data_IF_702529184663
#
_entry.id   IF_702529184663
#
_cell.length_a   1.000
_cell.length_b   1.000
_cell.length_c   1.000
_cell.angle_alpha   90.00
_cell.angle_beta   90.00
_cell.angle_gamma   90.00
#
_symmetry.space_group_name_H-M   'P 1'
#
loop_
_entity.id
_entity.type
_entity.pdbx_description
1 polymer ?
#
# COMPACT_ATOMS: atom_id res chain seq x y z
N UNK A 1 16.96 38.09 -11.80
CA UNK A 1 16.44 38.13 -10.93
C UNK A 1 17.11 38.44 -9.75
N UNK A 2 16.53 39.70 -8.92
CA UNK A 2 16.73 40.30 -7.93
C UNK A 2 16.42 39.07 -6.09
N UNK A 3 17.81 38.65 -5.57
CA UNK A 3 17.51 37.73 -4.18
C UNK A 3 16.02 38.21 -3.33
N UNK A 4 16.01 39.59 -3.64
CA UNK A 4 14.43 40.13 -2.73
C UNK A 4 13.04 39.94 -3.28
N UNK A 5 13.33 39.16 -4.83
CA UNK A 5 12.35 38.74 -5.44
C UNK A 5 12.00 37.31 -5.40
N UNK A 6 13.20 36.64 -5.03
CA UNK A 6 13.05 35.02 -4.89
C UNK A 6 12.60 34.60 -3.47
N UNK A 7 13.32 35.72 -2.49
CA UNK A 7 12.76 35.55 -1.11
C UNK A 7 10.97 35.80 -0.71
N UNK A 8 10.72 37.19 -1.66
CA UNK A 8 8.86 36.52 -1.74
C UNK A 8 8.55 36.05 -2.21
N UNK A 9 8.64 35.30 -3.24
CA UNK A 9 8.25 34.21 -3.41
C UNK A 9 8.29 32.84 -2.99
N UNK A 10 9.42 32.37 -2.15
CA UNK A 10 9.55 31.25 -1.38
C UNK A 10 8.84 31.62 -0.29
N UNK A 11 8.02 33.07 0.50
CA UNK A 11 7.41 33.40 1.40
C UNK A 11 6.06 33.13 1.01
N UNK A 12 5.97 33.83 -0.22
CA UNK A 12 4.42 33.44 -0.49
C UNK A 12 4.23 31.53 -0.84
N UNK A 13 4.79 31.08 -0.97
CA UNK A 13 4.69 29.72 -1.18
C UNK A 13 4.56 28.94 0.34
N UNK A 14 5.32 29.54 0.92
CA UNK A 14 5.53 29.41 2.79
C UNK A 14 4.18 29.34 3.30
N UNK A 15 3.49 30.75 3.19
CA UNK A 15 2.48 31.17 3.36
C UNK A 15 1.17 30.28 2.93
N UNK A 16 1.03 29.92 1.27
CA UNK A 16 0.44 28.92 1.15
C UNK A 16 0.13 28.29 1.85
N UNK A 17 1.18 26.95 1.70
CA UNK A 17 1.36 25.57 2.76
C UNK A 17 0.89 25.87 3.66
N UNK A 18 1.20 26.48 4.24
CA UNK A 18 0.74 27.03 5.87
C UNK A 18 -0.95 26.75 6.14
N UNK A 19 -1.34 28.00 5.04
CA UNK A 19 -3.29 27.91 4.79
C UNK A 19 -3.77 26.57 4.24
N UNK A 20 -2.75 25.70 3.89
CA UNK A 20 -3.51 24.60 3.28
C UNK A 20 -3.55 23.84 4.51
N UNK A 21 -2.48 23.70 5.11
CA UNK A 21 -2.18 22.49 6.71
C UNK A 21 -3.17 23.19 7.68
N UNK A 22 -3.59 24.55 7.62
CA UNK A 22 -4.45 25.17 8.65
C UNK A 22 -6.27 25.21 8.44
N UNK A 23 -6.54 24.77 7.03
CA UNK A 23 -7.59 24.40 6.68
C UNK A 23 -7.86 23.22 6.45
N UNK A 24 -6.93 22.03 6.57
CA UNK A 24 -6.67 20.49 6.47
C UNK A 24 -7.00 20.08 8.19
N UNK A 25 -6.28 20.70 8.77
CA UNK A 25 -6.29 20.26 10.60
C UNK A 25 -8.15 21.04 10.81
N UNK A 26 -8.69 22.09 10.42
CA UNK A 26 -10.01 22.48 11.05
C UNK A 26 -11.05 21.87 10.10
N UNK A 27 -10.94 20.85 8.58
CA UNK A 27 -11.61 20.01 8.06
C UNK A 27 -11.68 18.74 9.44
N UNK A 28 -10.50 17.90 10.24
CA UNK A 28 -10.31 17.38 10.79
C UNK A 28 -10.97 17.28 11.97
N UNK A 29 -11.02 18.77 12.86
CA UNK A 29 -11.95 18.80 13.63
C UNK A 29 -13.54 18.78 13.73
N UNK A 30 -13.47 19.71 12.50
CA UNK A 30 -14.92 19.24 12.24
C UNK A 30 -15.69 17.89 11.74
N UNK A 31 -14.97 16.88 11.14
CA UNK A 31 -15.09 15.50 10.78
C UNK A 31 -14.92 14.12 12.06
N UNK A 32 -14.39 14.74 13.18
CA UNK A 32 -13.96 14.12 14.30
C UNK A 32 -15.29 14.53 15.53
N UNK A 33 -15.96 16.01 15.51
CA UNK A 33 -17.24 15.87 16.29
C UNK A 33 -18.05 15.87 15.62
N UNK A 34 -18.62 15.30 13.86
CA UNK A 34 -19.09 14.79 13.67
C UNK A 34 -19.53 13.43 14.01
N UNK A 35 -18.82 12.41 13.95
CA UNK A 35 -18.44 11.57 14.01
C UNK A 35 -19.03 10.90 16.06
N UNK A 36 -18.34 12.36 16.58
CA UNK A 36 -18.47 11.51 17.93
C UNK A 36 -20.44 11.85 18.40
N UNK A 37 -20.53 12.79 17.73
CA UNK A 37 -22.02 13.11 17.80
C UNK A 37 -23.05 12.51 17.44
N UNK A 38 -22.54 11.44 16.28
CA UNK A 38 -23.45 10.40 15.61
C UNK A 38 -23.02 9.14 16.55
N UNK A 39 -22.24 8.93 16.93
CA UNK A 39 -21.95 7.72 17.87
C UNK A 39 -22.78 8.32 19.63
N UNK A 40 -22.66 9.41 20.08
CA UNK A 40 -23.82 9.65 21.41
C UNK A 40 -25.02 9.71 20.84
N UNK A 41 -25.96 9.91 19.65
CA UNK A 41 -27.02 10.09 19.32
C UNK A 41 -27.59 8.28 18.56
N UNK A 42 -26.59 7.03 18.21
CA UNK A 42 -26.62 6.05 18.39
C UNK A 42 -27.18 4.97 19.98
N UNK A 43 -25.81 5.79 20.49
CA UNK A 43 -26.23 5.67 22.05
C UNK A 43 -27.56 5.46 23.08
N UNK A 44 -27.79 6.69 22.56
CA UNK A 44 -29.40 6.95 23.27
C UNK A 44 -30.44 6.40 22.76
N UNK A 45 -30.25 6.41 21.79
CA UNK A 45 -31.84 5.26 20.71
C UNK A 45 -31.55 3.87 21.03
N UNK A 46 -30.01 3.01 21.28
CA UNK A 46 -30.00 1.74 21.85
C UNK A 46 -30.58 1.85 23.57
N UNK A 47 -30.17 2.50 24.07
CA UNK A 47 -30.61 2.86 25.31
C UNK A 47 -31.63 3.25 25.80
N UNK A 48 -32.76 4.05 25.05
CA UNK A 48 -33.95 4.29 25.20
C UNK A 48 -34.99 2.71 24.53
N UNK A 49 -34.43 1.98 23.57
CA UNK A 49 -35.01 0.61 23.17
C UNK A 49 -34.97 -0.37 24.09
N UNK A 50 -33.84 -0.05 24.90
CA UNK A 50 -33.59 -1.41 25.92
C UNK A 50 -34.82 -1.07 27.34
N UNK A 51 -34.90 0.11 27.65
CA UNK A 51 -35.94 0.83 28.61
C UNK A 51 -37.34 0.63 28.43
N UNK A 52 -37.52 0.32 27.08
CA UNK A 52 -38.95 -0.14 26.76
C UNK A 52 -39.43 -1.49 26.43
N UNK A 53 -38.73 -2.54 26.88
CA UNK A 53 -39.05 -3.49 26.78
C UNK A 53 -39.60 -4.12 28.16
N UNK A 54 -41.29 -4.38 28.73
CA UNK A 54 -41.79 -4.62 29.26
C UNK A 54 -41.43 -6.09 29.69
N UNK A 55 -41.80 -6.66 30.88
CA UNK A 55 -41.48 -7.85 31.04
C UNK A 55 -42.85 -8.57 31.21
N UNK A 56 -42.81 -9.51 30.39
CA UNK A 56 -43.54 -10.71 30.35
C UNK A 56 -43.41 -12.14 29.64
N UNK A 57 -42.42 -13.25 30.57
CA UNK A 57 -42.90 -14.25 30.59
C UNK A 57 -42.00 -15.15 31.78
N UNK A 58 -42.83 -15.98 32.83
CA UNK A 58 -42.20 -16.70 33.48
C UNK A 58 -41.73 -18.29 32.86
N UNK A 59 -40.50 -18.37 33.33
CA UNK A 59 -40.15 -20.40 33.96
C UNK A 59 -39.35 -20.36 33.69
N UNK A 60 -38.65 -20.37 35.19
CA UNK A 60 -37.90 -21.27 35.34
C UNK A 60 -37.84 -22.94 35.49
N UNK A 61 -37.04 -23.75 35.22
CA UNK A 61 -36.01 -24.00 36.19
C UNK A 61 -34.85 -24.90 35.54
N UNK A 62 -33.74 -25.33 36.63
CA UNK A 62 -32.74 -26.20 36.50
C UNK A 62 -31.29 -26.00 36.52
N UNK A 63 -30.64 -25.41 37.04
CA UNK A 63 -28.75 -25.96 37.06
C UNK A 63 -28.54 -26.89 35.72
N UNK A 64 -27.56 -26.83 35.19
CA UNK A 64 -26.24 -26.92 35.29
C UNK A 64 -25.29 -26.58 34.41
N UNK A 65 -23.93 -26.31 35.10
CA UNK A 65 -23.02 -25.51 34.54
C UNK A 65 -22.60 -25.52 33.57
N UNK A 66 -22.31 -24.46 32.51
CA UNK A 66 -21.84 -24.83 31.18
C UNK A 66 -20.39 -25.11 30.61
N UNK A 67 -20.27 -25.91 30.33
CA UNK A 67 -18.76 -26.32 29.94
C UNK A 67 -18.57 -25.11 28.81
N UNK A 68 -17.38 -24.50 29.40
CA UNK A 68 -16.86 -23.26 27.80
C UNK A 68 -17.22 -24.26 26.75
N UNK A 69 -17.08 -23.53 25.94
CA UNK A 69 -16.66 -24.16 24.60
C UNK A 69 -15.60 -23.47 23.70
N UNK A 70 -14.51 -24.60 24.42
CA UNK A 70 -13.19 -24.29 23.07
C UNK A 70 -13.35 -24.17 22.15
N UNK A 71 -13.18 -22.73 22.01
CA UNK A 71 -13.45 -22.16 20.15
C UNK A 71 -12.02 -22.11 20.06
N UNK A 72 -11.69 -23.51 19.29
CA UNK A 72 -10.78 -23.50 18.46
C UNK A 72 -10.73 -22.32 16.97
N UNK A 73 -9.83 -21.63 16.79
CA UNK A 73 -10.27 -21.01 15.95
C UNK A 73 -10.21 -21.48 14.72
N UNK A 74 -11.13 -21.77 14.55
CA UNK A 74 -11.61 -22.27 12.96
C UNK A 74 -10.36 -21.87 11.78
N UNK A 75 -9.49 -21.98 11.09
CA UNK A 75 -8.08 -21.30 9.91
C UNK A 75 -9.45 -21.08 9.23
N UNK A 76 -9.26 -19.43 9.26
CA UNK A 76 -9.69 -18.62 8.05
C UNK A 76 -8.96 -19.16 6.94
N UNK A 77 -9.79 -18.94 6.17
CA UNK A 77 -9.53 -19.73 4.74
C UNK A 77 -8.52 -19.25 3.84
N UNK A 78 -7.45 -20.09 3.71
CA UNK A 78 -6.27 -19.35 3.20
C UNK A 78 -6.43 -18.44 1.74
N UNK A 79 -6.62 -17.42 1.42
CA UNK A 79 -7.01 -17.09 -0.10
C UNK A 79 -6.95 -17.87 -0.70
N UNK A 80 -7.50 -18.37 -1.36
CA UNK A 80 -7.40 -19.93 -2.34
C UNK A 80 -6.18 -19.90 -3.15
N UNK A 81 -5.56 -20.66 -3.79
CA UNK A 81 -4.32 -20.54 -4.45
C UNK A 81 -5.16 -20.06 -5.45
N UNK A 82 -4.76 -19.66 -6.75
CA UNK A 82 -5.11 -19.59 -8.17
C UNK A 82 -3.90 -19.99 -8.82
N UNK A 83 -4.46 -20.82 -10.27
CA UNK A 83 -2.73 -20.75 -11.19
C UNK A 83 -4.11 -20.63 -12.50
N UNK A 84 -2.75 -19.99 -13.03
CA UNK A 84 -3.52 -19.60 -14.47
C UNK A 84 -2.56 -18.05 -14.90
N UNK A 85 -2.74 -17.33 -15.63
CA UNK A 85 -2.63 -15.76 -16.12
C UNK A 85 -3.71 -14.57 -15.72
N UNK A 86 -3.11 -13.42 -15.42
CA UNK A 86 -3.64 -12.32 -15.18
C UNK A 86 -3.16 -11.55 -16.34
N UNK A 87 -4.18 -10.73 -17.23
CA UNK A 87 -4.09 -10.17 -18.40
C UNK A 87 -4.06 -8.75 -17.81
N UNK A 88 -3.19 -7.92 -18.05
CA UNK A 88 -3.16 -6.69 -17.04
C UNK A 88 -4.68 -5.51 -17.89
N UNK A 89 -4.89 -4.39 -17.57
CA UNK A 89 -6.14 -3.73 -17.96
C UNK A 89 -5.25 -2.27 -18.53
N UNK A 90 -5.62 -1.49 -19.66
CA UNK A 90 -4.87 -0.41 -19.70
C UNK A 90 -4.27 0.29 -19.14
N UNK A 91 -3.20 0.98 -18.86
CA UNK A 91 -2.34 1.29 -17.84
C UNK A 91 -3.42 3.10 -17.38
N UNK A 92 -3.83 3.65 -18.66
CA UNK A 92 -4.44 4.87 -18.40
C UNK A 92 -5.41 5.04 -19.90
N UNK A 93 -6.51 5.75 -20.47
CA UNK A 93 -6.95 5.89 -21.28
C UNK A 93 -6.55 6.25 -22.60
N UNK A 94 -5.52 7.43 -22.14
CA UNK A 94 -5.07 8.01 -23.58
C UNK A 94 -4.06 7.48 -24.21
N UNK A 95 -3.45 6.21 -23.43
CA UNK A 95 -2.08 5.37 -24.01
C UNK A 95 -1.00 6.58 -23.86
N UNK A 96 -0.56 6.99 -23.12
CA UNK A 96 0.13 8.70 -23.04
C UNK A 96 1.20 7.68 -21.93
N UNK A 97 2.75 7.51 -22.17
CA UNK A 97 3.52 7.18 -20.76
C UNK A 97 4.04 8.59 -20.40
N UNK A 98 4.19 8.54 -18.86
CA UNK A 98 4.96 9.45 -17.85
C UNK A 98 6.43 9.67 -18.47
N UNK A 99 6.87 10.96 -18.26
CA UNK A 99 8.40 11.07 -18.56
C UNK A 99 8.75 11.48 -19.74
N UNK A 100 7.66 10.92 -20.94
CA UNK A 100 8.29 11.16 -22.16
C UNK A 100 9.29 10.08 -22.74
N UNK A 101 8.85 8.71 -22.34
CA UNK A 101 9.30 7.59 -22.24
C UNK A 101 8.38 6.41 -23.48
N UNK A 102 9.03 5.67 -24.02
CA UNK A 102 7.88 4.78 -24.70
C UNK A 102 7.65 3.59 -23.63
N UNK A 103 6.06 3.06 -23.89
CA UNK A 103 5.80 1.82 -23.06
C UNK A 103 6.98 0.33 -23.45
N UNK A 104 7.43 0.07 -22.66
CA UNK A 104 8.35 -0.94 -22.40
C UNK A 104 7.25 -2.33 -23.34
N UNK A 105 8.15 -2.98 -24.37
CA UNK A 105 8.41 -4.38 -24.92
C UNK A 105 7.27 -4.94 -23.95
N UNK A 106 7.23 -5.62 -22.86
CA UNK A 106 6.32 -6.21 -22.20
C UNK A 106 5.07 -5.74 -21.36
N UNK A 107 5.21 -4.45 -21.52
CA UNK A 107 3.54 -3.56 -21.19
C UNK A 107 2.59 -4.49 -21.84
N UNK A 108 1.60 -4.78 -21.19
CA UNK A 108 0.42 -5.19 -21.29
C UNK A 108 0.35 -7.00 -21.14
N UNK A 109 1.42 -7.51 -21.16
CA UNK A 109 2.08 -8.66 -21.12
C UNK A 109 1.17 -9.49 -19.91
N UNK A 110 0.39 -10.76 -19.95
CA UNK A 110 -0.07 -11.32 -19.12
C UNK A 110 0.92 -12.02 -18.20
N UNK A 111 0.24 -11.66 -16.48
CA UNK A 111 1.42 -12.40 -15.53
C UNK A 111 1.39 -13.65 -15.15
N UNK A 112 2.07 -14.78 -14.72
CA UNK A 112 1.45 -16.40 -14.52
C UNK A 112 0.76 -16.09 -13.18
N UNK A 113 0.03 -16.93 -12.58
CA UNK A 113 -0.44 -17.04 -11.47
C UNK A 113 0.04 -18.27 -10.44
N UNK A 114 0.90 -18.78 -9.32
CA UNK A 114 1.43 -19.32 -9.14
C UNK A 114 0.61 -20.39 -7.79
N UNK A 115 1.14 -21.44 -7.77
CA UNK A 115 0.32 -22.55 -6.70
C UNK A 115 0.56 -22.59 -5.37
N UNK A 116 1.41 -21.85 -5.18
CA UNK A 116 1.56 -21.40 -3.35
C UNK A 116 3.22 -20.02 -3.91
N UNK A 117 3.43 -19.90 -2.37
CA UNK A 117 4.57 -19.17 -2.38
C UNK A 117 5.93 -19.93 -2.41
N UNK A 118 6.84 -19.35 -2.54
CA UNK A 118 7.95 -19.86 -3.38
C UNK A 118 8.31 -20.24 -1.84
N UNK A 119 9.44 -21.74 -1.66
CA UNK A 119 10.30 -22.21 -0.99
C UNK A 119 11.21 -21.40 -1.21
N UNK A 120 12.17 -21.13 0.85
CA UNK A 120 12.74 -20.23 1.27
C UNK A 120 14.30 -20.67 -0.07
N UNK A 121 14.41 -19.50 -1.07
CA UNK A 121 15.82 -19.63 -1.71
C UNK A 121 16.98 -18.47 -1.19
N UNK A 122 16.69 -17.13 -0.71
CA UNK A 122 17.40 -16.49 -0.38
C UNK A 122 18.06 -16.98 1.07
N UNK A 123 19.22 -15.87 1.10
CA UNK A 123 19.98 -16.10 2.18
C UNK A 123 19.66 -15.07 3.46
N UNK A 124 18.68 -15.40 4.51
CA UNK A 124 18.49 -14.11 5.41
C UNK A 124 19.27 -13.33 6.04
N UNK A 125 20.45 -13.64 6.13
CA UNK A 125 21.70 -13.04 6.74
C UNK A 125 22.53 -11.88 5.70
N UNK A 126 21.73 -12.16 4.34
CA UNK A 126 22.44 -11.75 3.22
C UNK A 126 21.79 -10.34 2.69
N UNK A 127 22.75 -9.02 2.85
CA UNK A 127 21.89 -7.79 1.72
C UNK A 127 21.49 -8.02 0.40
N UNK A 128 20.22 -7.68 -0.03
CA UNK A 128 19.86 -7.59 -1.52
C UNK A 128 19.46 -6.36 -2.25
N UNK A 129 20.29 -5.89 -3.46
CA UNK A 129 19.86 -4.80 -3.47
C UNK A 129 18.81 -4.82 -4.67
N UNK A 130 17.39 -4.45 -5.04
CA UNK A 130 16.81 -3.90 -6.11
C UNK A 130 16.82 -2.66 -7.06
N UNK A 131 17.76 -3.00 -8.02
CA UNK A 131 17.32 -2.39 -8.87
C UNK A 131 16.15 -2.15 -9.82
N UNK A 132 15.23 -0.82 -9.81
CA UNK A 132 14.09 -0.89 -10.46
C UNK A 132 13.87 0.34 -11.72
N UNK A 133 14.06 0.14 -12.35
CA UNK A 133 14.02 0.93 -13.80
C UNK A 133 12.70 0.92 -14.27
N UNK A 134 12.43 2.43 -14.43
CA UNK A 134 11.24 2.84 -14.31
C UNK A 134 10.95 3.89 -15.52
N UNK A 135 9.63 4.36 -16.03
CA UNK A 135 9.83 5.03 -17.21
C UNK A 135 9.97 6.46 -16.89
N UNK A 136 10.05 6.74 -15.56
CA UNK A 136 10.52 7.86 -15.35
C UNK A 136 12.28 8.30 -14.52
N UNK A 137 12.77 7.06 -14.39
CA UNK A 137 14.53 7.00 -13.91
C UNK A 137 14.13 5.91 -13.05
N UNK A 138 15.81 5.56 -12.54
CA UNK A 138 15.87 4.30 -12.05
C UNK A 138 15.85 4.26 -10.38
N UNK A 139 15.24 3.42 -9.46
CA UNK A 139 14.60 3.48 -8.51
C UNK A 139 15.81 2.32 -7.95
N UNK A 140 16.78 1.95 -7.11
CA UNK A 140 17.60 1.33 -5.84
C UNK A 140 17.16 1.13 -4.52
N UNK A 141 16.97 -0.08 -4.40
CA UNK A 141 16.40 -0.38 -3.34
C UNK A 141 17.29 -1.62 -2.73
N UNK A 142 17.41 -1.08 -0.98
CA UNK A 142 18.14 -2.33 -0.29
C UNK A 142 16.76 -3.28 0.12
N UNK A 143 16.76 -4.83 -0.02
CA UNK A 143 16.20 -5.60 0.60
C UNK A 143 16.12 -6.09 2.07
N UNK A 144 15.63 -5.74 3.28
CA UNK A 144 15.75 -6.31 4.10
C UNK A 144 15.45 -7.72 4.35
N UNK A 145 15.81 -8.89 3.97
CA UNK A 145 16.06 -9.84 4.26
C UNK A 145 16.05 -10.63 5.68
N UNK A 146 16.96 -9.44 6.46
CA UNK A 146 17.35 -10.15 7.68
C UNK A 146 15.31 -9.76 8.80
N UNK A 147 14.65 -9.12 8.55
CA UNK A 147 13.27 -8.28 9.44
C UNK A 147 12.31 -8.93 8.82
N UNK A 148 12.67 -9.39 7.19
CA UNK A 148 11.49 -9.88 6.44
C UNK A 148 11.49 -10.77 5.40
N UNK A 149 12.25 -11.97 5.85
CA UNK A 149 12.80 -13.28 4.91
C UNK A 149 11.75 -13.66 4.04
N UNK A 150 10.81 -13.78 4.57
CA UNK A 150 9.28 -14.91 3.78
C UNK A 150 9.03 -13.30 2.50
N UNK A 151 8.77 -11.84 2.94
CA UNK A 151 8.27 -11.13 2.13
C UNK A 151 9.56 -10.94 0.96
N UNK A 152 11.16 -11.07 1.12
CA UNK A 152 11.95 -10.73 0.49
C UNK A 152 12.14 -11.83 -0.55
N UNK A 153 11.91 -13.02 0.19
CA UNK A 153 12.13 -14.38 -0.59
C UNK A 153 10.50 -14.13 -1.65
N UNK A 154 9.88 -13.72 -1.28
CA UNK A 154 8.98 -13.97 -2.48
C UNK A 154 9.02 -12.77 -3.63
N UNK A 155 9.38 -11.56 -3.26
CA UNK A 155 9.91 -10.67 -4.14
C UNK A 155 11.15 -10.75 -4.90
N UNK A 156 11.61 -11.60 -4.68
CA UNK A 156 13.34 -11.88 -5.09
C UNK A 156 12.53 -12.90 -6.08
N UNK A 157 12.09 -13.99 -5.92
CA UNK A 157 11.34 -15.09 -6.54
C UNK A 157 10.65 -14.54 -7.70
N UNK A 158 9.56 -13.03 -7.87
CA UNK A 158 9.16 -12.99 -8.65
C UNK A 158 9.48 -11.89 -8.88
N UNK A 159 10.84 -11.03 -8.75
CA UNK A 159 11.67 -10.25 -9.87
C UNK A 159 12.80 -11.13 -10.58
N UNK A 160 13.12 -11.95 -10.19
CA UNK A 160 13.41 -13.30 -11.05
C UNK A 160 13.15 -14.11 -12.14
N UNK A 161 11.71 -14.00 -11.83
CA UNK A 161 10.96 -14.59 -12.93
C UNK A 161 10.25 -13.43 -14.17
N UNK A 162 10.65 -12.03 -13.68
CA UNK A 162 10.32 -10.95 -14.39
C UNK A 162 8.94 -10.96 -14.70
N UNK A 163 8.27 -10.80 -13.12
CA UNK A 163 6.63 -10.68 -13.07
C UNK A 163 6.32 -9.36 -13.03
N UNK A 164 7.55 -8.29 -12.22
CA UNK A 164 7.42 -7.46 -12.49
C UNK A 164 7.54 -6.40 -13.61
N UNK A 165 8.11 -6.92 -14.72
CA UNK A 165 8.51 -6.26 -16.33
C UNK A 165 7.68 -5.49 -16.72
N UNK A 166 7.14 -4.76 -16.87
CA UNK A 166 5.81 -4.24 -17.96
C UNK A 166 4.74 -3.80 -17.10
N UNK A 167 4.69 -3.85 -16.10
CA UNK A 167 4.08 -3.64 -15.06
C UNK A 167 4.03 -2.27 -14.43
N UNK A 168 2.96 -1.54 -14.38
CA UNK A 168 3.00 0.02 -14.03
C UNK A 168 2.21 0.18 -12.46
N UNK A 169 2.74 1.34 -12.17
CA UNK A 169 2.31 2.16 -11.11
C UNK A 169 0.61 2.57 -11.10
N UNK A 170 -0.27 1.56 -10.63
CA UNK A 170 -1.73 1.47 -10.74
C UNK A 170 -2.23 2.79 -9.54
N UNK A 171 -1.89 3.24 -8.43
CA UNK A 171 -2.20 4.05 -7.80
C UNK A 171 -0.87 4.94 -7.24
N UNK A 172 -1.44 6.78 -7.42
CA UNK A 172 -0.63 7.32 -6.63
C UNK A 172 -1.41 8.30 -5.35
N UNK A 173 -1.01 7.35 -4.35
CA UNK A 173 -2.02 8.76 -3.09
C UNK A 173 -1.48 9.69 -2.19
N UNK A 174 -1.94 10.70 -2.56
CA UNK A 174 -1.36 11.92 -1.92
C UNK A 174 -1.84 12.11 -1.07
N UNK A 175 -2.68 11.71 0.08
CA UNK A 175 -3.24 11.65 1.14
C UNK A 175 -1.81 11.18 2.40
N UNK A 176 -1.24 9.94 1.97
CA UNK A 176 0.03 9.21 2.28
C UNK A 176 0.94 8.96 1.88
N UNK A 177 1.27 10.17 0.82
CA UNK A 177 2.72 9.77 -0.05
C UNK A 177 2.84 8.88 -0.44
N UNK A 178 1.97 7.91 -1.18
CA UNK A 178 3.02 6.55 -1.67
C UNK A 178 2.33 6.30 -3.20
N UNK A 179 3.56 5.64 -3.58
CA UNK A 179 3.19 5.03 -5.01
C UNK A 179 3.08 3.74 -5.07
N UNK A 180 2.15 2.98 -5.68
CA UNK A 180 1.92 1.62 -5.44
C UNK A 180 1.77 1.31 -6.48
N UNK A 181 2.37 -0.44 -6.71
CA UNK A 181 2.65 -1.01 -8.00
C UNK A 181 2.41 -2.26 -7.55
N UNK A 182 3.12 -3.49 -8.62
CA UNK A 182 3.15 -5.03 -8.09
C UNK A 182 1.90 -5.95 -8.66
N UNK A 183 0.21 -4.81 -8.99
CA UNK A 183 -0.94 -5.22 -9.27
C UNK A 183 -0.32 -5.72 -10.99
N UNK A 184 -0.52 -7.00 -11.22
CA UNK A 184 -0.64 -7.63 -12.37
C UNK A 184 -1.20 -7.39 -13.16
N UNK A 185 -2.85 -7.37 -13.01
CA UNK A 185 -3.93 -6.69 -13.32
C UNK A 185 -4.41 -4.94 -13.20
N UNK A 186 -3.29 -4.47 -12.55
CA UNK A 186 -3.28 -2.70 -12.33
C UNK A 186 -4.63 -2.37 -12.05
N UNK A 187 -6.02 -3.35 -11.41
CA UNK A 187 -6.92 -2.63 -11.31
C UNK A 187 -5.96 -2.53 -9.32
N UNK A 188 -5.56 -3.08 -8.98
CA UNK A 188 -5.55 -3.29 -7.22
C UNK A 188 -5.74 -4.45 -6.26
N UNK A 189 -6.82 -5.05 -6.78
CA UNK A 189 -7.04 -6.66 -6.96
C UNK A 189 -6.25 -7.66 -6.91
N UNK A 190 -5.64 -8.08 -7.73
CA UNK A 190 -4.59 -9.01 -8.36
C UNK A 190 -3.35 -9.74 -7.71
N UNK A 191 -2.59 -10.63 -7.60
CA UNK A 191 -1.69 -10.77 -7.02
C UNK A 191 -1.17 -12.11 -8.09
N UNK A 192 0.21 -12.75 -7.08
CA UNK A 192 0.83 -13.77 -7.91
C UNK A 192 -0.05 -14.83 -7.64
N UNK A 193 -1.15 -15.12 -7.41
CA UNK A 193 -1.75 -16.03 -7.10
C UNK A 193 -1.72 -17.16 -5.29
N UNK A 194 -1.16 -16.50 -4.64
CA UNK A 194 -1.04 -16.78 -3.35
C UNK A 194 -0.85 -15.43 -2.17
N UNK A 195 -0.90 -15.61 -1.26
CA UNK A 195 -0.64 -14.71 0.13
C UNK A 195 0.87 -15.29 0.90
N UNK A 196 1.41 -14.29 1.44
CA UNK A 196 2.04 -14.24 2.42
C UNK A 196 1.95 -14.09 3.52
N UNK A 197 2.54 -14.25 4.78
CA UNK A 197 2.60 -13.78 5.97
C UNK A 197 3.17 -12.72 6.46
N UNK A 198 2.33 -11.52 6.73
CA UNK A 198 2.92 -10.28 7.55
C UNK A 198 4.04 -10.33 8.60
N UNK A 199 4.88 -9.75 8.17
CA UNK A 199 6.42 -9.66 9.04
C UNK A 199 6.34 -8.28 9.73
N UNK A 200 5.68 -8.22 10.35
CA UNK A 200 5.41 -6.51 10.99
C UNK A 200 6.46 -6.63 12.27
N UNK A 201 6.67 -5.70 12.27
CA UNK A 201 7.60 -4.46 13.43
C UNK A 201 6.57 -3.70 14.51
N UNK A 202 6.91 -3.68 15.68
CA UNK A 202 6.42 -3.20 16.79
C UNK A 202 7.15 -1.60 16.49
N UNK A 203 6.40 -0.46 16.64
CA UNK A 203 6.59 0.77 16.24
C UNK A 203 7.20 0.90 14.77
N UNK A 204 7.13 0.40 13.93
CA UNK A 204 7.77 0.90 12.41
C UNK A 204 7.17 2.28 12.30
N UNK A 205 7.84 2.81 11.10
CA UNK A 205 8.35 4.15 10.91
C UNK A 205 8.61 3.91 9.51
N UNK A 206 7.30 4.73 8.60
CA UNK A 206 6.78 4.71 7.21
C UNK A 206 7.46 5.89 6.60
N UNK A 207 8.55 6.03 6.95
CA UNK A 207 9.55 7.51 6.27
C UNK A 207 9.69 7.38 5.07
N UNK A 208 9.65 8.55 4.29
CA UNK A 208 10.30 8.54 3.54
C UNK A 208 11.85 7.63 2.75
N UNK A 209 11.37 6.93 1.47
CA UNK A 209 12.28 5.86 1.10
C UNK A 209 11.33 4.32 1.53
N UNK A 210 10.59 4.10 2.64
CA UNK A 210 9.85 2.97 2.59
C UNK A 210 9.62 2.57 1.89
N UNK A 211 10.44 0.84 1.57
CA UNK A 211 9.24 -0.12 1.00
C UNK A 211 8.59 -0.98 1.56
N UNK A 212 7.17 -0.50 1.32
CA UNK A 212 6.45 -1.47 2.42
C UNK A 212 5.49 -2.55 1.18
N UNK A 213 4.77 -3.98 1.72
CA UNK A 213 4.51 -4.85 1.05
C UNK A 213 2.85 -4.29 1.59
N UNK A 214 2.50 -4.20 0.24
CA UNK A 214 0.57 -3.68 0.48
C UNK A 214 -0.16 -5.35 0.82
N UNK A 215 -1.47 -5.22 1.74
CA UNK A 215 -2.29 -6.00 2.14
C UNK A 215 -3.38 -5.58 1.71
N UNK A 216 -4.48 -6.78 1.94
CA UNK A 216 -6.02 -6.46 1.66
C UNK A 216 -6.52 -6.68 2.97
N UNK A 217 -5.47 -6.51 4.43
CA UNK A 217 -5.74 -7.33 5.77
C UNK A 217 -4.82 -8.43 5.94
N UNK A 218 -4.55 -8.62 7.55
CA UNK A 218 -3.76 -9.54 7.97
C UNK A 218 -3.29 -11.09 7.22
N UNK A 219 -1.77 -11.11 6.62
CA UNK A 219 -1.99 -12.20 6.29
C UNK A 219 -1.73 -12.62 4.44
N UNK A 220 -2.11 -11.52 4.05
CA UNK A 220 -2.70 -11.27 2.59
C UNK A 220 -1.45 -10.42 1.93
N UNK A 221 -0.46 -10.35 1.98
CA UNK A 221 0.51 -9.50 1.58
C UNK A 221 0.79 -10.33 0.34
N UNK A 222 1.03 -9.98 -0.85
CA UNK A 222 1.13 -10.87 -2.36
C UNK A 222 2.41 -10.33 -3.06
N UNK A 223 1.84 -9.57 -4.36
CA UNK A 223 3.08 -9.20 -5.29
C UNK A 223 3.35 -7.23 -4.89
N UNK A 224 2.09 -7.24 -4.63
CA UNK A 224 1.79 -5.52 -4.65
C UNK A 224 2.76 -4.52 -3.59
N UNK A 225 3.26 -3.36 -3.98
CA UNK A 225 4.28 -2.78 -3.33
C UNK A 225 3.94 -1.31 -2.89
N UNK A 226 4.28 -0.66 -2.02
CA UNK A 226 4.54 0.37 -2.03
C UNK A 226 5.41 1.16 -1.53
N UNK A 227 6.07 2.62 -1.97
CA UNK A 227 7.08 3.46 -1.76
C UNK A 227 6.30 4.50 -0.80
N UNK A 228 6.87 5.01 0.01
CA UNK A 228 6.71 6.11 0.71
C UNK A 228 7.17 7.42 0.04
N UNK A 229 6.95 8.11 -0.27
CA UNK A 229 8.36 9.67 -0.94
C UNK A 229 8.00 11.05 -0.09
N UNK A 230 6.79 10.97 0.53
CA UNK A 230 6.98 12.13 1.68
C UNK A 230 6.79 11.64 2.73
N UNK A 231 6.35 12.83 3.99
CA UNK A 231 6.34 13.06 4.94
C UNK A 231 5.15 12.77 5.65
N UNK A 232 3.58 12.63 4.82
CA UNK A 232 2.37 12.29 5.22
C UNK A 232 2.67 10.32 4.84
N UNK A 233 3.24 9.97 4.92
CA UNK A 233 3.92 8.57 5.15
C UNK A 233 3.90 7.93 6.62
N UNK A 234 4.02 8.87 7.52
CA UNK A 234 3.83 8.98 9.08
C UNK A 234 3.05 8.94 9.67
N UNK A 235 1.76 8.95 8.59
CA UNK A 235 0.15 8.53 9.02
C UNK A 235 0.02 7.69 9.30
N UNK A 236 0.84 6.34 8.64
CA UNK A 236 0.54 4.53 8.50
C UNK A 236 1.44 4.06 10.00
N UNK A 237 2.32 5.19 10.69
CA UNK A 237 3.10 4.95 12.30
C UNK A 237 2.12 4.88 13.29
N UNK A 238 0.54 5.13 13.49
CA UNK A 238 -0.21 4.83 14.12
C UNK A 238 -1.11 3.07 14.49
N UNK A 239 -0.99 2.99 13.09
CA UNK A 239 -1.36 1.45 13.17
C UNK A 239 -0.55 0.77 11.82
N UNK A 240 0.89 0.62 12.57
CA UNK A 240 1.66 -0.23 11.44
C UNK A 240 1.27 -1.51 11.14
N UNK A 241 0.33 -1.33 10.04
CA UNK A 241 -0.29 -3.24 9.55
C UNK A 241 0.45 -3.54 8.27
N UNK A 242 1.63 -2.98 7.62
CA UNK A 242 2.12 -3.60 6.11
C UNK A 242 3.74 -3.83 6.48
N UNK A 243 3.98 -5.08 5.96
CA UNK A 243 5.76 -5.56 6.28
C UNK A 243 6.47 -4.34 5.56
N UNK A 244 7.25 -4.01 6.33
CA UNK A 244 8.54 -3.22 5.97
C UNK A 244 9.31 -4.09 5.56
N UNK A 245 9.65 -3.94 4.35
CA UNK A 245 11.10 -4.97 3.28
C UNK A 245 12.05 -4.37 2.85
N UNK A 246 12.63 -2.91 2.85
CA UNK A 246 13.37 -2.70 2.03
C UNK A 246 13.19 -0.94 2.18
N UNK A 247 14.38 -0.67 1.71
CA UNK A 247 14.74 1.34 1.62
C UNK A 247 15.29 1.60 0.50
N UNK A 248 14.63 2.48 -0.11
CA UNK A 248 15.34 3.36 -0.98
C UNK A 248 17.01 4.28 -0.77
N UNK A 249 17.80 3.16 -1.33
CA UNK A 249 19.16 4.26 -1.28
C UNK A 249 19.51 5.28 -2.60
N UNK A 250 18.62 4.98 -3.79
CA UNK A 250 19.20 6.34 -4.44
C UNK A 250 17.90 6.01 -6.06
N UNK A 251 17.33 7.32 -5.90
CA UNK A 251 16.28 7.51 -6.58
C UNK A 251 14.60 7.96 -6.21
N UNK A 252 15.41 8.27 -4.82
CA UNK A 252 14.13 8.91 -3.81
C UNK A 252 13.54 10.71 -4.82
N UNK A 253 14.17 11.05 -5.35
CA UNK A 253 13.67 12.18 -6.07
C UNK A 253 12.72 11.88 -7.59
N UNK A 254 13.09 10.30 -8.20
CA UNK A 254 12.65 10.08 -9.01
C UNK A 254 11.05 9.04 -8.24
N UNK A 255 11.39 8.93 -7.05
CA UNK A 255 9.40 7.94 -7.09
C UNK A 255 8.89 9.42 -5.96
N UNK A 256 9.53 10.64 -6.02
CA UNK A 256 8.63 11.93 -5.71
C UNK A 256 8.45 12.60 -7.31
N UNK A 257 8.74 12.40 -7.99
CA UNK A 257 8.40 13.02 -9.61
C UNK A 257 7.07 12.20 -9.96
N UNK A 258 7.59 10.73 -9.53
CA UNK A 258 6.51 9.36 -10.31
C UNK A 258 5.01 10.26 -9.33
N UNK A 259 5.40 10.60 -7.52
CA UNK A 259 3.92 11.06 -6.39
C UNK A 259 3.45 12.34 -7.48
N UNK A 260 4.54 13.06 -7.98
CA UNK A 260 3.63 14.31 -8.24
C UNK A 260 3.08 14.38 -9.61
N UNK A 261 2.62 13.15 -10.50
CA UNK A 261 2.07 13.19 -11.69
C UNK A 261 0.64 13.32 -11.37
N UNK A 262 -0.14 13.79 -12.62
CA UNK A 262 -1.46 14.37 -12.05
C UNK A 262 -1.58 12.69 -12.34
N UNK A 263 -3.01 12.53 -11.48
CA UNK A 263 -4.27 11.72 -11.21
C UNK A 263 -5.28 11.75 -12.28
N UNK A 264 -5.51 10.58 -12.50
CA UNK A 264 -6.63 10.24 -13.50
C UNK A 264 -8.55 10.87 -13.05
N UNK A 265 -8.62 10.88 -11.98
CA UNK A 265 -9.91 11.67 -11.55
C UNK A 265 -9.49 12.03 -9.89
N UNK A 266 -9.26 13.70 -9.48
CA UNK A 266 -8.95 13.88 -8.45
C UNK A 266 -10.25 14.07 -7.65
N UNK A 267 -11.02 14.41 -7.70
CA UNK A 267 -12.75 14.15 -7.51
C UNK A 267 -13.25 13.44 -6.86
N UNK A 268 -13.09 12.01 -7.70
CA UNK A 268 -13.07 10.65 -7.23
C UNK A 268 -12.02 10.17 -6.30
N UNK A 269 -11.07 10.30 -6.47
CA UNK A 269 -9.81 10.46 -4.98
C UNK A 269 -9.83 10.72 -4.03
N UNK A 270 -10.45 12.67 -3.84
CA UNK A 270 -10.96 12.98 -2.79
C UNK A 270 -12.01 12.75 -2.09
N UNK A 271 -12.80 11.74 -2.94
CA UNK A 271 -14.45 11.17 -2.19
C UNK A 271 -13.87 9.77 -1.82
N UNK A 272 -12.22 9.02 -1.74
CA UNK A 272 -12.03 7.78 -1.69
C UNK A 272 -12.23 6.69 -2.18
N UNK A 273 -12.00 7.29 -3.42
CA UNK A 273 -12.39 5.98 -4.75
C UNK A 273 -11.18 5.47 -5.48
N UNK A 274 -10.31 4.52 -4.89
CA UNK A 274 -8.95 4.24 -5.24
C UNK A 274 -8.70 4.30 -6.96
N UNK A 275 -9.77 4.32 -8.18
CA UNK A 275 -9.85 4.18 -9.09
C UNK A 275 -9.32 5.75 -9.61
N UNK A 276 -9.78 6.49 -8.63
CA UNK A 276 -8.95 7.90 -9.33
C UNK A 276 -7.64 8.32 -9.38
N UNK A 277 -7.08 7.61 -8.21
CA UNK A 277 -5.57 7.38 -7.75
C UNK A 277 -5.19 7.08 -8.78
N UNK A 278 -5.34 6.70 -10.23
CA UNK A 278 -4.49 6.15 -10.99
C UNK A 278 -3.58 7.25 -11.89
N UNK A 279 -2.47 7.02 -11.90
CA UNK A 279 -1.39 8.31 -13.26
C UNK A 279 -2.43 8.56 -14.14
N UNK A 280 -2.61 9.47 -14.43
CA UNK A 280 -2.86 10.09 -15.88
C UNK A 280 -2.05 9.96 -17.22
N UNK A 281 -0.75 9.78 -16.67
CA UNK A 281 -0.07 8.99 -17.37
C UNK A 281 0.78 7.72 -17.13
N UNK A 282 0.88 7.00 -17.97
CA UNK A 282 1.49 5.60 -17.34
C UNK A 282 2.45 5.49 -16.53
N UNK A 283 2.96 4.29 -15.66
CA UNK A 283 4.30 4.86 -15.27
C UNK A 283 5.12 3.24 -15.03
N UNK A 284 5.55 2.69 -16.16
CA UNK A 284 5.86 1.67 -16.38
C UNK A 284 7.14 1.40 -15.03
N UNK A 285 7.38 0.03 -14.94
CA UNK A 285 8.25 -0.63 -14.06
C UNK A 285 8.88 -1.56 -15.77
N UNK A 286 9.82 -0.95 -16.21
CA UNK A 286 10.51 -1.71 -17.31
C UNK A 286 11.23 -2.56 -17.37
N UNK A 287 12.08 -2.54 -16.25
CA UNK A 287 12.46 -3.80 -15.85
C UNK A 287 13.09 -3.89 -14.01
N UNK A 288 12.69 -4.78 -13.37
CA UNK A 288 13.65 -5.03 -12.00
C UNK A 288 14.29 -6.16 -11.78
N UNK A 289 15.08 -6.15 -11.75
CA UNK A 289 16.31 -6.62 -11.37
C UNK A 289 16.99 -7.22 -9.57
N UNK A 290 17.64 -7.92 -9.28
CA UNK A 290 17.87 -8.31 -8.09
C UNK A 290 19.49 -8.51 -7.68
N UNK A 291 20.31 -8.30 -7.08
CA UNK A 291 21.49 -8.18 -6.75
C UNK A 291 21.50 -8.62 -5.20
N UNK A 292 22.25 -10.53 -4.83
CA UNK A 292 23.15 -10.22 -3.96
C UNK A 292 24.48 -9.46 -3.44
N UNK A 293 24.75 -8.49 -2.58
CA UNK A 293 25.19 -7.43 -2.58
C UNK A 293 26.06 -7.56 -1.28
N UNK A 294 25.97 -8.74 -0.51
CA UNK A 294 26.45 -8.71 1.09
C UNK A 294 26.07 -10.11 1.40
N UNK A 295 26.81 -10.61 2.83
CA UNK A 295 26.76 -12.34 3.48
C UNK A 295 28.19 -12.70 3.03
N UNK A 296 28.62 -12.71 4.28
CA UNK A 296 29.65 -13.44 4.74
C UNK A 296 29.92 -14.96 4.13
N UNK A 297 30.92 -15.16 4.00
CA UNK A 297 31.18 -16.65 3.48
C UNK A 297 31.29 -17.52 4.83
#
# INVERSE_FOLDING_TARGET
MSKRSRDRQLAKLAAKRQAERDAAARRRTLITGIAAGVIALVVLIVGLGVLLRDETDTASPSASPPTSPSVSPSPSAAPGTKTGTVTPTAANESGDVACGADAPAKAGTPKPQFAGPPSMTIDPKATYTATMVTSCGTIVIELDAKRAPQTVNSFVFLAKKGYFDGQYFHRLDTSIDVIQGGDPSGTGADGPGYAIPDELRPNASYAPGTLAMANAGPNTGGSQFFIITGPDGANLDENPNFTIFGNVLEGLSIADRIQALPISDPEAAAKGDLSGQRPAQAVYIDKLTIRKTGGGA
#
